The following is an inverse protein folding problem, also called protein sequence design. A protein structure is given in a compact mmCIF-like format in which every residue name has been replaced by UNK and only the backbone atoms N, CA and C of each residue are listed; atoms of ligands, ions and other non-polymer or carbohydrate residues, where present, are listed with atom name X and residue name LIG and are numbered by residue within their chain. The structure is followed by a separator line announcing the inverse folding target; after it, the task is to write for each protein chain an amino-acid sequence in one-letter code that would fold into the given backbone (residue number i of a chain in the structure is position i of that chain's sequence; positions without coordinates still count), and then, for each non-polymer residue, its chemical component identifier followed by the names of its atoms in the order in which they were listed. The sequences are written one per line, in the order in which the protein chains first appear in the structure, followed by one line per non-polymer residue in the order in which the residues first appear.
data_IF_061087495598
#
_entry.id   IF_061087495598
#
_cell.length_a   1.000
_cell.length_b   1.000
_cell.length_c   1.000
_cell.angle_alpha   90.00
_cell.angle_beta   90.00
_cell.angle_gamma   90.00
#
_symmetry.space_group_name_H-M   'P 1'
#
loop_
_entity.id
_entity.type
_entity.pdbx_description
1 polymer ?
#
# COMPACT_ATOMS: atom_id res chain seq x y z
N UNK A 1 5.06 -1.95 14.61
CA UNK A 1 5.80 -3.14 13.52
C UNK A 1 4.17 -3.42 12.98
N UNK A 2 3.96 -3.77 11.61
CA UNK A 2 3.13 -4.86 11.27
C UNK A 2 2.90 -5.49 10.59
N UNK A 3 3.31 -7.11 10.81
CA UNK A 3 3.17 -8.32 10.11
C UNK A 3 1.52 -8.22 9.08
N UNK A 4 1.93 -7.49 7.55
CA UNK A 4 1.18 -7.98 6.49
C UNK A 4 0.32 -9.25 5.87
N UNK A 5 1.53 -10.66 6.86
CA UNK A 5 0.94 -11.84 6.16
C UNK A 5 0.76 -11.91 4.80
N UNK A 6 2.02 -11.08 3.94
CA UNK A 6 1.12 -11.03 2.52
C UNK A 6 1.35 -12.54 1.33
N UNK A 7 2.11 -13.70 2.40
CA UNK A 7 2.30 -14.91 2.20
C UNK A 7 0.87 -15.96 2.43
N UNK A 8 -0.46 -15.01 2.22
CA UNK A 8 -1.79 -15.62 2.58
C UNK A 8 -2.16 -15.32 1.17
N UNK A 9 -1.70 -14.58 0.33
CA UNK A 9 -2.65 -14.37 -0.99
C UNK A 9 -1.56 -14.35 -2.30
N UNK A 10 -0.29 -15.17 -2.16
CA UNK A 10 0.39 -15.77 -3.22
C UNK A 10 1.52 -16.92 -2.65
N UNK A 11 2.19 -17.50 -3.52
CA UNK A 11 3.06 -18.54 -2.88
C UNK A 11 4.77 -17.45 -2.91
N UNK A 12 4.99 -16.86 -2.05
CA UNK A 12 6.32 -16.38 -1.79
C UNK A 12 6.35 -16.57 -0.55
N UNK A 13 6.88 -15.71 0.28
CA UNK A 13 8.11 -15.74 1.29
C UNK A 13 7.23 -14.91 2.40
N UNK A 14 7.26 -15.01 3.83
CA UNK A 14 6.90 -14.39 4.79
C UNK A 14 7.77 -12.81 4.83
N UNK A 15 7.12 -11.77 4.86
CA UNK A 15 7.95 -10.62 4.75
C UNK A 15 7.86 -9.84 6.11
N UNK A 16 7.30 -10.84 6.81
CA UNK A 16 7.20 -10.36 8.73
C UNK A 16 6.73 -8.81 8.97
N UNK A 17 7.30 -8.38 10.23
CA UNK A 17 7.20 -7.43 10.79
C UNK A 17 7.77 -5.84 9.89
N UNK A 18 6.86 -5.22 9.23
CA UNK A 18 7.19 -4.05 8.42
C UNK A 18 7.20 -3.12 9.27
N UNK A 19 7.71 -1.89 9.29
CA UNK A 19 7.53 -0.57 9.43
C UNK A 19 6.48 0.38 8.70
N UNK A 20 5.70 1.32 9.15
CA UNK A 20 5.05 2.32 8.39
C UNK A 20 5.85 3.11 8.15
N UNK A 21 6.06 3.52 7.02
CA UNK A 21 6.48 4.43 6.02
C UNK A 21 5.94 5.96 6.43
N UNK A 22 6.83 7.05 6.99
CA UNK A 22 5.85 8.49 6.54
C UNK A 22 5.47 8.57 5.29
N UNK A 23 3.73 9.45 5.39
CA UNK A 23 3.20 9.35 4.03
C UNK A 23 3.53 11.02 3.46
N UNK A 24 4.17 11.91 4.03
CA UNK A 24 4.78 13.78 3.50
C UNK A 24 5.30 13.18 2.59
N UNK A 25 5.01 13.91 1.70
CA UNK A 25 6.10 13.76 0.18
C UNK A 25 5.83 12.31 -0.36
N UNK A 26 5.08 11.47 -0.31
CA UNK A 26 5.00 9.95 -1.11
C UNK A 26 4.78 10.26 -2.54
N UNK A 27 4.27 11.46 -2.73
CA UNK A 27 4.03 11.08 -4.08
C UNK A 27 5.58 11.43 -5.23
N UNK A 28 6.35 11.66 -4.36
CA UNK A 28 7.70 12.59 -4.93
C UNK A 28 8.88 11.06 -4.90
N UNK A 29 8.41 10.15 -4.51
CA UNK A 29 9.45 8.92 -3.49
C UNK A 29 8.98 7.40 -4.24
N UNK A 30 8.29 7.21 -5.79
CA UNK A 30 8.03 5.96 -6.43
C UNK A 30 9.55 5.11 -6.19
N UNK A 31 9.39 3.88 -6.45
CA UNK A 31 8.19 2.82 -6.15
C UNK A 31 7.94 2.55 -4.42
N UNK A 32 6.81 2.47 -4.22
CA UNK A 32 5.96 2.28 -2.80
C UNK A 32 6.65 0.99 -2.09
N UNK A 33 6.27 1.02 -1.20
CA UNK A 33 6.13 -0.49 -0.33
C UNK A 33 7.95 -0.59 -0.05
N UNK A 34 8.23 -1.40 0.48
CA UNK A 34 10.01 -1.68 1.58
C UNK A 34 10.17 -2.54 0.37
N UNK A 35 10.33 -3.15 -0.38
CA UNK A 35 10.44 -4.03 -1.88
C UNK A 35 10.66 -3.41 -3.29
N UNK A 36 9.62 -2.09 -3.13
CA UNK A 36 9.33 -1.23 -4.19
C UNK A 36 8.47 -2.07 -5.05
N UNK A 37 7.90 -2.95 -4.96
CA UNK A 37 6.66 -4.00 -6.00
C UNK A 37 5.74 -3.11 -5.98
N UNK A 38 5.19 -1.67 -5.63
CA UNK A 38 4.21 -1.03 -6.19
C UNK A 38 4.57 0.26 -6.63
N UNK A 39 4.33 0.46 -8.19
CA UNK A 39 5.03 1.20 -9.29
C UNK A 39 4.09 2.52 -8.69
N UNK A 40 2.80 2.71 -8.22
CA UNK A 40 1.76 3.55 -9.04
C UNK A 40 1.21 3.99 -7.13
N UNK A 41 0.86 5.15 -6.68
CA UNK A 41 -0.20 4.89 -5.54
C UNK A 41 -1.41 4.33 -5.47
N UNK A 42 -1.84 4.45 -7.04
CA UNK A 42 -3.32 3.66 -7.25
C UNK A 42 -2.47 1.58 -6.75
N UNK A 43 -1.47 1.58 -6.87
CA UNK A 43 -1.21 0.13 -6.77
C UNK A 43 -1.03 0.11 -5.38
N UNK A 44 -0.40 1.04 -4.79
CA UNK A 44 -0.43 1.31 -3.29
C UNK A 44 -1.65 1.27 -2.68
N UNK A 45 -2.43 2.11 -2.68
CA UNK A 45 -4.02 1.64 -2.37
C UNK A 45 -4.83 0.22 -2.51
N UNK A 46 -4.58 0.15 -4.02
CA UNK A 46 -5.58 -1.18 -3.83
C UNK A 46 -4.64 -2.21 -3.03
N UNK A 47 -3.13 -2.51 -2.97
CA UNK A 47 -2.53 -3.26 -2.08
C UNK A 47 -3.27 -3.69 -0.78
N UNK A 48 -2.78 -2.84 0.03
CA UNK A 48 -3.51 -2.10 0.88
C UNK A 48 -5.11 -2.31 1.22
N UNK A 49 -5.97 -2.32 0.76
CA UNK A 49 -7.48 -2.36 0.27
C UNK A 49 -7.76 -4.25 0.41
N UNK A 50 -6.90 -4.48 -0.63
CA UNK A 50 -7.09 -6.16 -0.81
C UNK A 50 -6.19 -7.21 0.78
N UNK A 51 -5.13 -6.53 1.28
CA UNK A 51 -4.25 -7.22 1.88
C UNK A 51 -5.14 -6.72 3.68
N UNK A 52 -5.59 -6.08 4.10
CA UNK A 52 -6.40 -5.50 4.89
C UNK A 52 -8.17 -5.80 4.81
N UNK A 53 -8.07 -6.26 3.73
CA UNK A 53 -9.63 -6.96 3.00
C UNK A 53 -10.81 -5.76 3.69
N UNK A 54 -10.25 -4.59 3.32
CA UNK A 54 -11.09 -3.04 3.47
C UNK A 54 -12.36 -2.91 2.73
N UNK A 55 -12.61 -3.40 1.79
CA UNK A 55 -13.60 -3.68 1.07
C UNK A 55 -14.21 -2.03 0.44
N UNK A 56 -13.02 -1.43 -0.01
CA UNK A 56 -13.20 0.19 -0.59
C UNK A 56 -14.15 0.34 -1.59
N UNK A 57 -15.10 1.26 -2.00
CA UNK A 57 -15.21 1.25 -3.31
C UNK A 57 -14.23 2.16 -4.18
N UNK A 58 -14.98 2.31 -5.20
CA UNK A 58 -13.94 2.93 -6.48
C UNK A 58 -13.49 4.16 -6.52
N UNK A 59 -14.54 5.09 -5.32
CA UNK A 59 -14.63 6.23 -5.65
C UNK A 59 -13.95 6.94 -3.84
N UNK A 60 -14.11 5.64 -2.72
CA UNK A 60 -13.21 5.88 -1.97
C UNK A 60 -11.40 5.80 -1.68
N UNK A 61 -11.05 4.62 -3.26
CA UNK A 61 -9.92 4.67 -3.38
C UNK A 61 -9.59 5.53 -4.12
N UNK A 62 -10.19 6.30 -5.12
CA UNK A 62 -9.66 7.47 -6.29
C UNK A 62 -9.70 8.86 -4.87
N UNK A 63 -10.31 8.96 -3.47
CA UNK A 63 -10.05 10.03 -2.82
C UNK A 63 -8.66 9.73 -1.67
N UNK A 64 -8.59 8.75 -1.82
CA UNK A 64 -7.44 7.90 -1.47
C UNK A 64 -6.01 8.54 -1.84
N UNK A 65 -6.06 8.53 -2.87
CA UNK A 65 -5.44 8.42 -3.90
C UNK A 65 -4.84 10.13 -4.07
N UNK A 66 -6.10 11.10 -4.40
CA UNK A 66 -6.25 12.04 -4.18
C UNK A 66 -5.51 12.71 -3.16
N UNK A 67 -6.01 12.21 -1.88
CA UNK A 67 -5.41 12.27 -0.40
C UNK A 67 -3.44 12.47 -0.77
N UNK A 68 -3.01 11.25 -1.08
CA UNK A 68 -1.81 11.02 -0.77
C UNK A 68 -0.93 12.14 -1.61
N UNK A 69 -1.53 12.61 -2.91
CA UNK A 69 -1.03 13.35 -3.61
C UNK A 69 -1.02 14.72 -3.13
N UNK A 70 -1.49 15.14 -2.36
CA UNK A 70 -1.70 16.06 -1.25
C UNK A 70 -0.55 16.70 -0.19
N UNK A 71 0.00 15.44 0.31
CA UNK A 71 0.66 15.08 0.94
C UNK A 71 1.96 15.65 0.74
#
# INVERSE_FOLDING_TARGET
MHDLQVERFYKGRPEGPIKTFPLRGIKDTPPYLHDGRLPTLHDTVEFFNLILELKLTKQEKEDLVAYLLAL
#
